data_IF_218498045063
#
_entry.id   IF_218498045063
#
_cell.length_a   1.000
_cell.length_b   1.000
_cell.length_c   1.000
_cell.angle_alpha   90.00
_cell.angle_beta   90.00
_cell.angle_gamma   90.00
#
_symmetry.space_group_name_H-M   'P 1'
#
loop_
_entity.id
_entity.type
_entity.pdbx_description
1 polymer ?
#
# COMPACT_ATOMS: atom_id res chain seq x y z
N UNK A 1 0.36 -9.20 11.98
CA UNK A 1 0.48 -7.95 13.04
C UNK A 1 1.75 -7.85 13.74
N UNK A 2 2.30 -8.64 14.34
CA UNK A 2 3.95 -8.09 14.85
C UNK A 2 4.87 -7.70 14.23
N UNK A 3 4.41 -7.63 13.14
CA UNK A 3 6.24 -6.72 11.84
C UNK A 3 5.62 -5.31 11.81
N UNK A 4 4.27 -5.24 11.88
CA UNK A 4 4.02 -3.18 11.62
C UNK A 4 3.87 -2.45 13.18
N UNK A 5 3.98 -2.95 14.10
CA UNK A 5 4.06 -2.56 15.44
C UNK A 5 5.44 -1.65 16.00
N UNK A 6 6.62 -2.28 15.06
CA UNK A 6 7.96 -1.70 15.36
C UNK A 6 7.77 0.21 15.09
N UNK A 7 8.73 0.76 15.95
CA UNK A 7 9.14 2.30 16.07
C UNK A 7 8.81 2.46 14.76
N UNK A 8 8.15 3.68 14.12
CA UNK A 8 8.33 4.28 12.90
C UNK A 8 9.56 4.79 12.49
N UNK A 9 10.77 5.11 13.55
CA UNK A 9 12.31 5.33 13.64
C UNK A 9 12.86 4.35 13.02
N UNK A 10 12.45 2.87 13.53
CA UNK A 10 12.91 1.78 12.91
C UNK A 10 13.00 1.68 11.42
N UNK A 11 11.79 2.26 10.76
CA UNK A 11 11.54 1.79 9.57
C UNK A 11 12.14 3.34 9.10
N UNK A 12 12.31 4.34 9.46
CA UNK A 12 13.13 5.39 8.44
C UNK A 12 14.20 5.40 8.34
N UNK A 13 15.01 4.21 9.14
CA UNK A 13 16.54 4.04 8.56
C UNK A 13 16.50 3.42 7.69
N UNK A 14 15.94 2.71 6.68
CA UNK A 14 15.82 2.17 5.76
C UNK A 14 14.61 1.97 4.56
N UNK A 15 13.77 3.02 4.95
CA UNK A 15 13.10 3.25 3.63
C UNK A 15 13.46 4.57 3.42
N UNK A 16 13.14 4.67 1.93
CA UNK A 16 13.24 6.31 1.51
C UNK A 16 12.86 6.92 1.94
N UNK A 17 12.51 8.39 2.11
CA UNK A 17 11.84 9.74 2.29
C UNK A 17 10.71 9.74 2.41
N UNK A 18 9.78 9.15 1.25
CA UNK A 18 8.43 8.89 1.17
C UNK A 18 7.74 7.34 2.01
N UNK A 19 8.85 6.43 2.72
CA UNK A 19 8.53 5.57 3.63
C UNK A 19 7.48 4.68 2.93
N UNK A 20 7.69 4.62 1.81
CA UNK A 20 6.99 3.40 0.95
C UNK A 20 7.86 2.00 0.98
N UNK A 21 6.47 1.25 1.99
CA UNK A 21 6.82 -0.13 2.42
C UNK A 21 6.50 -1.12 1.16
N UNK A 22 6.35 -0.85 0.23
CA UNK A 22 6.29 -1.72 -0.69
C UNK A 22 6.64 -1.70 -1.93
N UNK A 23 6.50 -2.33 -3.37
CA UNK A 23 7.60 -1.80 -4.83
C UNK A 23 7.71 -0.54 -5.28
N UNK A 24 9.43 -0.49 -5.14
CA UNK A 24 9.50 0.64 -6.12
C UNK A 24 9.26 0.72 -7.44
N UNK A 25 9.25 1.80 -8.39
CA UNK A 25 9.13 1.60 -9.78
C UNK A 25 11.05 2.08 -9.97
N UNK A 26 11.80 1.29 -10.87
CA UNK A 26 12.78 1.76 -11.18
C UNK A 26 13.23 1.79 -12.77
N UNK A 27 12.49 2.67 -13.66
CA UNK A 27 12.61 2.90 -14.86
C UNK A 27 13.77 2.94 -15.38
N UNK A 28 14.25 3.21 -16.57
CA UNK A 28 15.37 3.67 -16.97
C UNK A 28 15.79 5.41 -16.51
N UNK A 29 17.12 5.30 -16.25
CA UNK A 29 17.65 6.52 -15.34
C UNK A 29 17.03 6.73 -13.74
N UNK A 30 16.40 5.82 -13.31
CA UNK A 30 16.19 5.86 -12.21
C UNK A 30 16.83 5.07 -11.15
N UNK A 31 17.89 5.75 -10.30
CA UNK A 31 19.45 4.98 -9.80
C UNK A 31 19.03 5.04 -8.39
N UNK A 32 18.02 6.00 -7.59
CA UNK A 32 17.97 5.85 -6.34
C UNK A 32 16.74 5.43 -6.01
N UNK A 33 16.83 5.56 -4.53
CA UNK A 33 15.39 4.58 -3.65
C UNK A 33 14.33 5.81 -3.79
N UNK A 34 14.71 6.97 -3.43
CA UNK A 34 13.92 8.03 -3.62
C UNK A 34 13.39 8.25 -4.82
N UNK A 35 14.19 8.23 -5.57
CA UNK A 35 13.32 8.60 -7.03
C UNK A 35 12.26 7.76 -8.18
N UNK A 36 12.75 6.16 -7.27
CA UNK A 36 11.70 4.76 -7.21
C UNK A 36 10.70 5.03 -6.87
N UNK A 37 10.92 5.19 -5.10
CA UNK A 37 9.75 5.47 -4.36
C UNK A 37 8.79 6.74 -5.25
N UNK A 38 9.18 7.93 -5.75
CA UNK A 38 8.65 9.05 -6.68
C UNK A 38 7.86 8.46 -7.95
N UNK A 39 8.61 7.65 -8.64
CA UNK A 39 8.40 7.22 -9.99
C UNK A 39 6.87 5.61 -9.65
N UNK A 40 6.92 5.30 -8.33
CA UNK A 40 6.19 4.20 -8.60
C UNK A 40 4.69 4.72 -7.63
N UNK A 41 5.00 5.88 -6.94
CA UNK A 41 3.82 6.71 -6.74
C UNK A 41 2.91 7.52 -7.61
N UNK A 42 3.89 8.30 -8.41
CA UNK A 42 3.28 9.07 -9.68
C UNK A 42 2.66 8.08 -10.89
N UNK A 43 3.13 6.68 -10.79
CA UNK A 43 2.64 5.94 -11.73
C UNK A 43 1.38 5.09 -11.24
N UNK A 44 1.41 5.33 -9.26
CA UNK A 44 0.21 4.73 -9.29
C UNK A 44 -1.16 5.49 -9.50
N UNK A 45 -0.81 7.08 -9.12
CA UNK A 45 -1.67 8.08 -9.25
C UNK A 45 -2.36 8.37 -10.86
N UNK A 46 -0.99 7.89 -11.67
CA UNK A 46 -1.31 8.12 -13.26
C UNK A 46 -2.52 7.00 -13.30
N UNK A 47 -2.29 5.69 -13.09
CA UNK A 47 -3.47 4.61 -12.83
C UNK A 47 -4.45 4.02 -12.70
N UNK A 48 -4.47 5.06 -11.35
CA UNK A 48 -5.71 5.28 -10.40
C UNK A 48 -6.49 6.63 -11.02
N UNK A 49 -5.94 6.92 -12.07
CA UNK A 49 -7.05 8.34 -12.53
C UNK A 49 -7.13 9.56 -11.55
N UNK A 50 -5.86 9.24 -10.63
CA UNK A 50 -6.21 10.44 -9.63
C UNK A 50 -6.47 12.18 -10.24
N UNK A 51 -7.58 12.71 -10.07
CA UNK A 51 -7.40 14.19 -10.00
C UNK A 51 -7.32 14.92 -8.77
N UNK A 52 -7.44 15.84 -8.60
CA UNK A 52 -7.49 17.64 -8.23
C UNK A 52 -9.37 17.69 -7.80
N UNK A 53 -9.60 17.37 -6.12
CA UNK A 53 -11.43 17.60 -6.14
C UNK A 53 -12.03 16.20 -6.19
N UNK A 54 -11.21 15.40 -5.99
CA UNK A 54 -11.64 14.09 -5.53
C UNK A 54 -11.58 13.59 -4.59
N UNK A 55 -12.92 12.58 -3.65
CA UNK A 55 -12.79 12.11 -2.79
C UNK A 55 -12.36 10.78 -3.06
N UNK A 56 -11.19 10.24 -2.23
CA UNK A 56 -10.59 9.16 -2.23
C UNK A 56 -10.15 8.20 -0.69
N UNK A 57 -10.21 7.54 -1.27
CA UNK A 57 -10.61 6.37 0.02
C UNK A 57 -8.91 5.24 -0.30
N UNK A 58 -8.22 5.11 0.11
CA UNK A 58 -6.80 4.91 0.11
C UNK A 58 -7.08 3.51 1.44
N UNK A 59 -6.95 2.02 1.02
CA UNK A 59 -7.04 0.78 2.10
C UNK A 59 -6.05 0.51 2.42
N UNK A 60 -5.40 0.30 3.23
CA UNK A 60 -4.06 -0.53 3.77
C UNK A 60 -3.10 0.96 3.58
N UNK A 61 -3.03 1.73 4.09
CA UNK A 61 -2.17 3.12 3.75
C UNK A 61 -0.60 2.90 4.36
N UNK A 62 -0.28 1.86 5.62
CA UNK A 62 0.98 1.37 5.73
C UNK A 62 1.73 2.70 6.95
N UNK A 63 2.64 3.38 6.27
CA UNK A 63 3.20 4.58 6.86
C UNK A 63 2.88 5.92 6.33
N UNK A 64 1.64 5.84 4.81
CA UNK A 64 1.10 7.31 4.64
C UNK A 64 2.03 7.31 3.51
N UNK A 65 2.96 6.95 2.87
CA UNK A 65 3.30 7.07 1.25
C UNK A 65 2.85 7.28 0.47
N UNK A 66 1.23 6.99 -0.05
CA UNK A 66 0.74 7.22 -1.09
C UNK A 66 -0.42 8.34 -0.42
N UNK A 67 -0.58 8.38 0.88
CA UNK A 67 -1.28 9.47 1.21
C UNK A 67 -1.04 10.25 1.35
N UNK A 68 -0.07 10.98 1.95
CA UNK A 68 0.80 11.99 1.62
C UNK A 68 0.89 12.37 0.64
N UNK A 69 1.37 11.83 -0.24
CA UNK A 69 2.21 12.47 -1.68
C UNK A 69 0.68 12.53 -2.44
N UNK A 70 -0.45 11.78 -2.67
CA UNK A 70 -1.43 12.30 -2.94
C UNK A 70 -2.17 13.57 -2.40
N UNK A 71 -2.05 13.99 -0.95
CA UNK A 71 -2.46 14.65 -0.53
C UNK A 71 -1.85 16.48 -1.23
N UNK A 72 -0.43 16.63 -1.29
CA UNK A 72 0.44 17.00 -1.83
C UNK A 72 0.77 17.25 -3.54
N UNK A 73 -0.01 16.70 -4.18
CA UNK A 73 -0.33 16.74 -5.67
C UNK A 73 -2.13 16.95 -5.66
N UNK A 74 -3.27 16.90 -4.67
CA UNK A 74 -4.66 17.08 -5.15
C UNK A 74 -4.85 17.72 -4.01
N UNK A 75 -4.97 19.19 -3.78
CA UNK A 75 -4.69 19.88 -2.08
C UNK A 75 -6.66 20.36 -2.36
N UNK A 76 -7.11 20.28 -3.39
CA UNK A 76 -8.32 20.09 -3.34
C UNK A 76 -9.22 18.82 -3.06
N UNK A 77 -8.91 17.79 -2.90
CA UNK A 77 -8.92 16.44 -2.57
C UNK A 77 -9.47 16.32 -1.49
N UNK A 78 -10.31 15.39 -1.04
CA UNK A 78 -10.52 14.89 0.66
C UNK A 78 -9.64 13.25 0.75
N UNK A 79 -9.08 12.88 1.53
CA UNK A 79 -8.40 11.86 1.14
C UNK A 79 -9.32 11.20 2.60
N UNK A 80 -9.17 9.77 2.58
CA UNK A 80 -9.48 9.19 3.82
C UNK A 80 -8.75 7.93 4.10
N UNK A 81 -7.90 7.57 4.72
CA UNK A 81 -6.78 6.37 4.94
C UNK A 81 -7.62 5.54 5.73
N UNK A 82 -7.19 4.29 5.77
CA UNK A 82 -7.51 2.54 6.59
C UNK A 82 -6.07 2.39 6.88
N UNK A 83 -5.67 2.30 8.16
CA UNK A 83 -4.70 1.23 8.59
C UNK A 83 -5.46 0.85 9.94
N UNK A 84 -4.49 -0.81 10.04
CA UNK A 84 -4.83 -1.31 11.22
C UNK A 84 -3.80 -1.19 12.38
N UNK A 85 -2.94 -0.04 12.35
CA UNK A 85 -2.08 0.21 13.45
C UNK A 85 -2.19 1.46 13.89
N UNK A 86 -2.75 1.84 15.07
CA UNK A 86 -2.59 3.16 15.92
C UNK A 86 -1.42 4.07 15.68
N UNK A 87 0.05 3.55 15.55
CA UNK A 87 1.13 3.56 15.42
C UNK A 87 1.48 4.78 13.90
N UNK A 88 0.64 4.02 12.93
CA UNK A 88 0.71 4.77 11.35
C UNK A 88 -0.38 5.82 11.61
N UNK A 89 -1.21 5.54 12.06
CA UNK A 89 -2.22 6.60 11.89
C UNK A 89 -1.60 7.83 12.39
N UNK A 90 -0.92 7.68 13.91
CA UNK A 90 -0.47 8.73 14.79
C UNK A 90 0.64 9.77 14.01
N UNK A 91 1.44 8.76 12.97
CA UNK A 91 2.75 9.05 12.23
C UNK A 91 2.54 10.04 11.17
N UNK A 92 1.03 9.57 10.22
CA UNK A 92 0.42 9.99 9.03
C UNK A 92 -0.16 11.37 9.30
N UNK A 93 -1.12 11.72 10.73
CA UNK A 93 -1.72 12.93 10.89
C UNK A 93 -0.61 13.62 11.58
N UNK A 94 0.29 13.50 12.22
CA UNK A 94 1.54 14.50 12.73
C UNK A 94 2.12 14.78 11.53
N UNK A 95 2.90 13.94 10.48
CA UNK A 95 3.07 14.04 9.28
C UNK A 95 2.56 15.76 8.47
N UNK A 96 0.90 15.41 8.45
CA UNK A 96 0.36 15.69 7.49
C UNK A 96 0.17 17.17 8.27
N UNK A 97 -0.11 17.10 9.07
CA UNK A 97 0.20 18.50 10.18
C UNK A 97 0.89 19.36 9.88
N UNK A 98 2.37 18.75 9.95
CA UNK A 98 3.92 19.26 9.68
C UNK A 98 3.54 19.93 8.12
N UNK A 99 3.34 19.20 7.39
CA UNK A 99 3.12 19.73 5.85
C UNK A 99 2.19 20.58 5.53
N UNK A 100 1.30 20.71 6.69
CA UNK A 100 -0.13 22.23 6.30
C UNK A 100 -1.20 21.11 5.47
N UNK A 101 -1.37 19.73 5.59
CA UNK A 101 -2.18 19.05 5.02
C UNK A 101 -3.53 18.94 5.80
N UNK A 102 -4.41 19.26 5.14
CA UNK A 102 -5.63 19.45 6.96
C UNK A 102 -7.05 18.62 5.82
N UNK A 103 -6.78 18.26 4.65
CA UNK A 103 -7.62 17.37 4.12
C UNK A 103 -7.27 15.70 3.92
N UNK A 104 -6.69 15.63 5.11
CA UNK A 104 -6.38 13.74 5.14
C UNK A 104 -6.84 13.71 6.62
N UNK A 105 -7.53 12.33 6.78
CA UNK A 105 -8.12 11.71 7.31
C UNK A 105 -7.39 10.29 7.70
N UNK A 106 -7.22 9.95 8.66
CA UNK A 106 -6.64 8.17 8.84
C UNK A 106 -7.55 7.33 9.97
N UNK A 107 -8.10 6.81 9.65
CA UNK A 107 -8.56 5.68 10.62
C UNK A 107 -7.57 4.54 10.80
N UNK A 108 -7.94 4.02 11.87
CA UNK A 108 -7.50 3.08 12.54
C UNK A 108 -8.57 1.44 12.53
N UNK A 109 -8.63 0.99 12.10
CA UNK A 109 -9.61 -0.46 11.56
C UNK A 109 -8.91 -1.09 10.93
N UNK A 110 -9.44 -2.46 11.22
CA UNK A 110 -9.39 -3.83 10.46
C UNK A 110 -10.22 -4.02 9.43
N UNK A 111 -9.89 -3.63 7.95
CA UNK A 111 -10.59 -3.70 6.70
C UNK A 111 -11.58 -4.76 6.29
N UNK A 112 -11.70 -5.94 7.51
CA UNK A 112 -12.61 -6.95 7.37
C UNK A 112 -14.00 -6.62 7.92
N UNK A 113 -13.60 -5.27 9.30
CA UNK A 113 -14.76 -4.57 9.65
C UNK A 113 -15.04 -3.02 9.85
N UNK A 114 -14.11 -2.97 8.72
CA UNK A 114 -14.30 -1.19 8.00
C UNK A 114 -15.19 -0.86 7.14
N UNK A 115 -16.04 -0.02 7.37
CA UNK A 115 -17.16 0.41 7.06
C UNK A 115 -17.50 1.85 6.67
N UNK A 116 -17.27 2.39 4.69
CA UNK A 116 -17.37 3.46 5.03
C UNK A 116 -18.86 4.29 5.07
N UNK A 117 -19.08 5.40 5.70
CA UNK A 117 -20.09 6.42 6.18
C UNK A 117 -20.47 6.73 4.74
N UNK A 118 -19.40 7.19 3.26
CA UNK A 118 -19.46 8.01 2.05
C UNK A 118 -19.36 7.57 1.08
N UNK A 119 -19.61 7.97 -0.11
CA UNK A 119 -19.06 7.70 -1.67
C UNK A 119 -17.53 8.46 -2.07
N UNK A 120 -17.08 7.42 -2.65
CA UNK A 120 -15.91 7.91 -2.92
C UNK A 120 -15.68 8.21 -4.61
N UNK A 121 -14.70 9.09 -5.18
CA UNK A 121 -14.29 8.96 -6.59
C UNK A 121 -13.60 7.63 -7.16
N UNK A 122 -12.87 7.67 -6.19
CA UNK A 122 -11.40 6.50 -6.15
C UNK A 122 -10.80 5.87 -5.26
N UNK A 123 -10.80 4.82 -5.23
CA UNK A 123 -10.81 3.91 -3.99
C UNK A 123 -9.35 3.41 -3.96
N UNK A 124 -7.66 3.46 -3.61
CA UNK A 124 -6.43 2.84 -4.07
C UNK A 124 -5.97 1.97 -2.80
N UNK A 125 -5.75 0.78 -3.15
CA UNK A 125 -4.80 -0.17 -2.45
C UNK A 125 -3.07 -0.58 -2.98
N UNK A 126 -2.24 -0.57 -2.42
CA UNK A 126 -0.98 -1.00 -2.76
C UNK A 126 -0.50 -2.07 -1.78
N UNK A 127 -0.50 -2.89 -2.04
CA UNK A 127 0.25 -4.29 -1.25
C UNK A 127 -0.50 -4.59 -0.10
N UNK A 128 -1.68 -4.52 -0.01
CA UNK A 128 -2.52 -4.87 1.03
C UNK A 128 -3.84 -5.84 1.08
N UNK A 129 -4.09 -6.03 -0.62
CA UNK A 129 -5.12 -7.28 -0.54
C UNK A 129 -4.94 -8.73 -0.24
N UNK A 130 -3.04 -8.70 -0.46
CA UNK A 130 -2.67 -10.08 -0.57
C UNK A 130 -2.73 -10.82 1.60
N UNK A 131 -3.45 -9.45 1.81
CA UNK A 131 -3.50 -10.04 3.32
C UNK A 131 -5.20 -9.85 4.03
N UNK A 132 -5.96 -10.37 2.02
CA UNK A 132 -7.37 -10.67 2.70
C UNK A 132 -7.57 -11.61 1.50
N UNK A 133 -8.75 -12.49 2.43
CA UNK A 133 -9.21 -13.89 1.23
C UNK A 133 -10.28 -13.99 0.96
N UNK A 134 -11.55 -12.86 1.53
CA UNK A 134 -12.60 -12.81 0.63
C UNK A 134 -12.46 -11.58 0.18
N UNK A 135 -12.55 -12.00 -1.36
CA UNK A 135 -12.40 -11.10 -2.49
C UNK A 135 -13.67 -10.24 -2.85
N UNK A 136 -14.69 -11.62 -2.93
CA UNK A 136 -15.86 -11.06 -3.39
C UNK A 136 -16.82 -10.44 -2.18
N UNK A 137 -16.70 -10.13 -1.11
CA UNK A 137 -17.29 -9.59 0.18
C UNK A 137 -16.64 -8.15 -0.12
N UNK A 138 -15.55 -7.82 -0.09
CA UNK A 138 -14.61 -6.70 -0.41
C UNK A 138 -14.85 -5.92 -1.49
N UNK A 139 -14.96 -6.81 -2.83
CA UNK A 139 -15.40 -5.78 -3.96
C UNK A 139 -16.98 -5.85 -3.82
N UNK A 140 -18.03 -6.48 -3.24
CA UNK A 140 -18.98 -5.82 -2.90
C UNK A 140 -19.68 -4.87 -1.67
N UNK A 141 -18.27 -4.34 -0.79
CA UNK A 141 -18.25 -3.58 0.10
C UNK A 141 -17.73 -2.27 -0.69
N UNK A 142 -16.80 -2.44 -1.24
CA UNK A 142 -16.07 -1.34 -2.42
C UNK A 142 -17.24 -0.26 -3.50
N UNK A 143 -17.78 -1.69 -3.81
CA UNK A 143 -18.66 -1.19 -5.20
C UNK A 143 -20.07 -0.08 -4.32
N UNK A 144 -20.71 -0.61 -3.33
CA UNK A 144 -21.14 0.00 -2.27
C UNK A 144 -20.09 1.66 -1.99
N UNK A 145 -19.44 1.86 -1.92
CA UNK A 145 -18.28 2.65 -1.47
C UNK A 145 -18.01 3.79 -2.56
N UNK A 146 -18.21 3.11 -3.77
CA UNK A 146 -17.96 4.30 -5.16
C UNK A 146 -18.92 5.06 -5.75
N UNK A 147 -18.95 6.28 -5.92
CA UNK A 147 -20.04 6.43 -6.89
C UNK A 147 -20.15 6.08 -8.25
N UNK A 148 -21.42 6.78 -8.44
CA UNK A 148 -21.50 5.42 -10.33
C UNK A 148 -20.11 5.47 -10.95
N UNK A 149 -19.55 6.94 -11.05
CA UNK A 149 -18.95 6.93 -12.15
C UNK A 149 -17.40 7.06 -11.39
N UNK A 150 -17.32 5.99 -9.80
CA UNK A 150 -16.08 5.72 -9.17
C UNK A 150 -15.24 4.54 -9.13
N UNK A 151 -14.22 4.46 -9.81
CA UNK A 151 -13.30 3.68 -9.76
C UNK A 151 -12.49 3.10 -8.53
N UNK A 152 -11.70 1.98 -8.91
CA UNK A 152 -10.58 1.45 -7.98
C UNK A 152 -9.56 1.10 -8.38
N UNK A 153 -8.25 1.25 -7.92
CA UNK A 153 -7.01 0.90 -7.92
C UNK A 153 -6.47 -0.30 -7.16
N UNK A 154 -5.80 -1.57 -7.54
CA UNK A 154 -5.30 -2.37 -7.06
C UNK A 154 -4.10 -2.63 -7.50
N UNK A 155 -3.21 -2.23 -6.42
CA UNK A 155 -1.38 -3.25 -6.72
C UNK A 155 -1.39 -4.20 -5.90
N UNK A 156 -0.83 -5.03 -6.07
CA UNK A 156 -0.60 -6.56 -5.67
C UNK A 156 1.06 -7.23 -6.24
N UNK A 157 1.47 -7.64 -5.35
CA UNK A 157 2.42 -8.43 -6.12
C UNK A 157 2.18 -9.93 -6.33
N UNK A 158 2.17 -10.86 -7.28
CA UNK A 158 1.58 -12.00 -7.79
C UNK A 158 2.49 -12.50 -8.14
N UNK A 159 2.27 -14.27 -8.26
CA UNK A 159 2.76 -15.38 -9.05
C UNK A 159 2.02 -14.74 -10.38
N UNK A 160 2.78 -15.51 -11.65
CA UNK A 160 2.10 -15.78 -12.78
C UNK A 160 1.10 -16.46 -13.06
N UNK A 161 1.22 -17.62 -12.34
CA UNK A 161 0.03 -18.94 -12.57
C UNK A 161 -0.99 -18.84 -11.24
N UNK A 162 -0.15 -19.11 -10.63
CA UNK A 162 -0.45 -19.94 -9.00
C UNK A 162 -1.22 -18.77 -8.27
N UNK A 163 -2.22 -19.78 -7.16
CA UNK A 163 -2.86 -19.07 -6.02
C UNK A 163 -2.31 -19.80 -5.12
N UNK A 164 -1.37 -19.30 -3.69
CA UNK A 164 -0.81 -20.14 -2.91
C UNK A 164 -1.03 -19.22 -1.83
N UNK A 165 -1.04 -19.69 -0.42
CA UNK A 165 -1.39 -19.18 0.64
C UNK A 165 0.43 -19.33 1.55
N UNK A 166 0.55 -18.39 2.44
CA UNK A 166 1.51 -19.14 3.00
C UNK A 166 1.17 -18.97 4.55
N UNK A 167 1.59 -20.53 4.84
CA UNK A 167 0.89 -20.83 5.64
C UNK A 167 1.77 -21.17 7.12
N UNK A 168 2.87 -21.08 6.67
CA UNK A 168 4.43 -21.39 7.58
C UNK A 168 4.81 -22.60 8.02
N UNK A 169 4.24 -23.43 7.25
CA UNK A 169 4.94 -24.62 7.13
C UNK A 169 6.39 -24.92 6.45
N UNK A 170 7.24 -26.01 6.85
CA UNK A 170 8.60 -26.63 6.32
C UNK A 170 8.79 -25.84 5.37
N UNK A 171 10.15 -25.02 5.42
CA UNK A 171 10.52 -24.42 4.37
C UNK A 171 9.39 -22.98 3.50
N UNK A 172 8.53 -23.23 3.96
CA UNK A 172 7.74 -21.39 3.46
C UNK A 172 8.10 -20.10 4.78
N UNK A 173 9.60 -19.68 4.55
CA UNK A 173 10.18 -18.61 5.47
C UNK A 173 9.23 -17.43 4.86
N UNK A 174 8.79 -17.03 3.76
CA UNK A 174 7.24 -15.81 3.82
C UNK A 174 6.83 -15.55 4.72
N UNK A 175 6.09 -17.00 5.01
CA UNK A 175 4.64 -17.58 5.63
C UNK A 175 5.17 -17.59 7.27
N UNK A 176 6.80 -18.20 7.75
CA UNK A 176 7.27 -18.21 9.20
C UNK A 176 7.53 -16.90 9.66
N UNK A 177 8.16 -15.90 8.84
CA UNK A 177 8.70 -14.71 9.51
C UNK A 177 8.37 -13.50 8.77
N UNK A 178 7.42 -13.51 7.71
CA UNK A 178 6.54 -11.80 6.92
C UNK A 178 5.41 -11.94 7.11
N UNK A 179 4.76 -13.34 6.86
CA UNK A 179 3.48 -12.94 6.17
C UNK A 179 2.32 -14.00 6.09
N UNK A 180 2.38 -14.23 7.59
CA UNK A 180 1.17 -15.03 8.11
C UNK A 180 -0.24 -15.14 7.83
N UNK A 181 -0.17 -15.94 7.29
CA UNK A 181 -1.82 -16.14 6.61
C UNK A 181 -2.58 -15.40 5.66
N UNK A 182 -1.22 -14.44 4.93
CA UNK A 182 -1.18 -14.20 3.62
C UNK A 182 -1.66 -15.00 2.54
N UNK A 183 -1.70 -14.16 1.16
CA UNK A 183 -1.94 -14.97 -0.24
C UNK A 183 -1.04 -14.75 -0.65
N UNK A 184 -0.43 -15.31 -1.99
CA UNK A 184 0.17 -15.01 -2.99
C UNK A 184 -1.30 -15.14 -4.44
N UNK A 185 -1.70 -13.90 -4.63
CA UNK A 185 -2.12 -13.97 -5.64
C UNK A 185 -1.99 -14.89 -7.18
N UNK A 186 -2.44 -14.91 -8.16
CA UNK A 186 -2.06 -15.25 -9.65
C UNK A 186 -2.79 -14.02 -10.32
N UNK A 187 -1.93 -14.13 -11.52
CA UNK A 187 -1.94 -12.99 -12.26
C UNK A 187 -3.68 -12.69 -12.69
N UNK A 188 -4.18 -13.70 -12.53
CA UNK A 188 -5.49 -13.61 -13.26
C UNK A 188 -6.80 -13.69 -12.41
N UNK A 189 -5.85 -13.49 -10.92
CA UNK A 189 -6.87 -13.84 -9.65
C UNK A 189 -8.18 -13.09 -9.53
N UNK A 190 -8.37 -11.25 -9.82
CA UNK A 190 -9.35 -10.54 -9.49
C UNK A 190 -10.40 -10.35 -10.95
N UNK A 191 -9.80 -11.42 -12.19
CA UNK A 191 -10.60 -10.91 -12.87
C UNK A 191 -12.34 -12.20 -12.62
N UNK A 192 -11.81 -13.16 -12.13
CA UNK A 192 -12.89 -14.07 -11.13
C UNK A 192 -13.44 -13.63 -10.49
N UNK A 193 -13.49 -12.07 -9.86
CA UNK A 193 -14.72 -11.85 -8.94
C UNK A 193 -15.10 -10.56 -9.67
N UNK A 194 -15.95 -10.76 -10.60
CA UNK A 194 -16.52 -9.64 -11.67
C UNK A 194 -18.04 -9.64 -11.36
N UNK A 195 -18.47 -9.95 -10.16
CA UNK A 195 -20.47 -9.44 -10.38
C UNK A 195 -20.17 -8.10 -10.08
N UNK A 196 -19.61 -7.31 -8.86
CA UNK A 196 -19.60 -6.06 -7.80
C UNK A 196 -18.89 -5.20 -9.24
N UNK A 197 -18.08 -5.61 -9.13
CA UNK A 197 -16.55 -4.71 -9.90
C UNK A 197 -16.01 -5.39 -11.36
N UNK A 198 -15.48 -4.68 -12.44
CA UNK A 198 -15.35 -5.01 -13.53
C UNK A 198 -14.17 -5.07 -14.02
N UNK A 199 -12.82 -5.55 -13.65
CA UNK A 199 -11.45 -5.12 -14.14
C UNK A 199 -11.49 -4.43 -15.62
N UNK A 200 -11.71 -3.04 -15.67
CA UNK A 200 -11.12 -2.49 -17.08
C UNK A 200 -10.08 -2.37 -17.45
N UNK A 201 -8.86 -2.33 -16.95
CA UNK A 201 -7.16 -2.24 -17.25
C UNK A 201 -6.19 -2.90 -16.38
N UNK A 202 -5.28 -3.87 -17.01
CA UNK A 202 -4.10 -4.74 -16.11
C UNK A 202 -2.93 -4.07 -16.71
N UNK A 203 -1.77 -4.21 -15.86
CA UNK A 203 -0.39 -4.01 -15.54
C UNK A 203 0.34 -4.48 -14.88
N UNK A 204 1.26 -5.60 -16.02
CA UNK A 204 2.34 -6.10 -15.38
C UNK A 204 3.71 -4.79 -15.27
N UNK A 205 4.11 -4.78 -13.51
CA UNK A 205 5.55 -4.55 -13.16
C UNK A 205 6.15 -5.52 -12.96
N UNK A 206 7.18 -5.67 -13.73
CA UNK A 206 8.39 -6.46 -13.73
C UNK A 206 8.92 -6.69 -12.58
N UNK A 207 8.68 -8.03 -11.64
CA UNK A 207 9.29 -8.37 -10.56
C UNK A 207 11.13 -7.90 -10.09
N UNK A 208 11.59 -7.86 -11.18
CA UNK A 208 12.87 -7.07 -10.94
C UNK A 208 12.91 -5.52 -10.31
N UNK A 209 11.94 -4.80 -10.59
CA UNK A 209 11.62 -3.46 -9.87
C UNK A 209 11.47 -3.90 -8.11
N UNK A 210 10.90 -5.62 -7.90
CA UNK A 210 11.01 -5.38 -6.07
C UNK A 210 12.30 -6.16 -5.61
N UNK A 211 12.90 -6.67 -6.40
CA UNK A 211 14.26 -7.56 -6.33
C UNK A 211 14.99 -5.93 -6.32
N UNK A 212 15.24 -5.44 -6.93
CA UNK A 212 16.27 -3.79 -7.12
C UNK A 212 15.49 -2.72 -5.86
N UNK A 213 14.25 -2.72 -5.04
CA UNK A 213 13.62 -2.18 -3.71
C UNK A 213 14.23 -2.83 -3.04
N UNK A 214 14.12 -4.29 -2.73
CA UNK A 214 14.60 -5.28 -1.30
C UNK A 214 16.19 -5.05 -1.24
N UNK A 215 16.98 -5.28 -2.36
CA UNK A 215 18.39 -4.58 -2.55
C UNK A 215 17.99 -2.97 -2.11
N UNK A 216 17.74 -1.82 -2.11
CA UNK A 216 18.31 -0.70 -1.53
C UNK A 216 17.65 -0.77 -0.59
N UNK A 217 16.37 -1.32 0.34
CA UNK A 217 16.27 -1.43 1.61
C UNK A 217 17.14 -2.13 2.58
N UNK A 218 18.07 -3.37 1.98
CA UNK A 218 19.03 -3.77 2.73
C UNK A 218 20.14 -3.42 2.52
N UNK A 219 20.80 -2.45 1.28
CA UNK A 219 21.78 -1.66 1.36
C UNK A 219 21.62 -0.39 2.81
N UNK A 220 20.15 0.26 3.22
CA UNK A 220 20.44 1.40 3.82
C UNK A 220 20.35 0.73 4.83
N UNK A 221 20.14 -0.65 5.46
CA UNK A 221 19.36 -1.64 6.72
C UNK A 221 21.41 -1.55 7.69
N UNK A 222 21.93 -2.17 6.44
CA UNK A 222 23.15 -2.50 6.47
C UNK A 222 24.39 -1.21 6.80
N UNK A 223 23.62 -0.61 6.42
CA UNK A 223 24.32 1.18 6.69
C UNK A 223 24.13 1.77 8.13
N UNK A 224 22.73 0.97 8.98
CA UNK A 224 22.24 1.76 9.74
C UNK A 224 21.88 0.56 10.62
N UNK A 225 22.59 -0.39 10.82
CA UNK A 225 22.47 -1.43 11.45
C UNK A 225 23.06 -0.96 13.01
N UNK A 226 23.82 -0.17 13.52
CA UNK A 226 24.13 0.21 14.91
C UNK A 226 22.87 0.85 15.65
N UNK A 227 22.65 1.88 14.50
CA UNK A 227 21.35 2.91 14.77
C UNK A 227 19.71 2.17 15.20
N UNK A 228 19.36 0.91 14.58
CA UNK A 228 18.46 -0.15 14.44
C UNK A 228 18.71 -1.06 15.38
N UNK A 229 20.04 -1.38 16.00
CA UNK A 229 20.23 -2.18 17.32
C UNK A 229 19.85 -1.28 18.62
N UNK A 230 20.01 0.58 18.52
CA UNK A 230 19.88 1.18 19.42
C UNK A 230 18.10 1.38 19.54
N UNK A 231 17.41 1.20 18.24
CA UNK A 231 15.71 1.34 18.85
C UNK A 231 14.94 0.46 19.11
N UNK A 232 16.02 -1.17 19.12
CA UNK A 232 15.42 -2.10 18.96
C UNK A 232 15.46 -2.57 20.61
N UNK A 233 16.35 -1.87 21.22
CA UNK A 233 16.96 -2.57 22.47
C UNK A 233 16.38 -2.27 23.29
#
# INVERSE_FOLDING_TARGET
AQHYELPAAFFATFLGPHRKYSSCYWPAGVDTLAAAERAMLDLTCQRAELADGQSILELGCGWGSLTLWMAERFPKSSILAVSNSNSQREYILAEAKRRGLSHVDVVTQDLNHFQANKTFDRIVSVECFEHLRNYGEMFARMSRWLTPTGRCFLHVFCHRQFVYTFDGGSGDWMGEYFFQSGLMPSADLFFHFNEDLRVIDSWYVNGKHYERTLNAWLMEYDRHQEEIEAILS
#
